data_IF_625837651690
#
_entry.id   IF_625837651690
#
_cell.length_a   1.000
_cell.length_b   1.000
_cell.length_c   1.000
_cell.angle_alpha   90.00
_cell.angle_beta   90.00
_cell.angle_gamma   90.00
#
_symmetry.space_group_name_H-M   'P 1'
#
loop_
_entity.id
_entity.type
_entity.pdbx_description
1 polymer ?
#
# COMPACT_ATOMS: atom_id res chain seq x y z
N UNK A 1 2.33 -12.68 -9.54
CA UNK A 1 2.85 -11.80 -8.52
C UNK A 1 1.81 -11.57 -7.55
N UNK A 2 1.90 -11.44 -6.12
CA UNK A 2 0.98 -11.23 -5.16
C UNK A 2 0.67 -9.80 -5.04
N UNK A 3 -0.64 -9.55 -5.23
CA UNK A 3 -1.17 -8.44 -4.79
C UNK A 3 -1.07 -7.92 -3.09
N UNK A 4 -1.00 -6.72 -2.89
CA UNK A 4 -0.78 -6.21 -1.73
C UNK A 4 -1.45 -4.45 -1.39
N UNK A 5 -3.03 -5.00 -0.75
CA UNK A 5 -3.55 -3.42 -0.41
C UNK A 5 -2.86 -2.63 1.08
N UNK A 6 -2.08 -1.50 1.13
CA UNK A 6 -1.82 -1.07 1.83
C UNK A 6 -2.33 0.05 2.40
N UNK A 7 -3.33 0.17 3.63
CA UNK A 7 -3.85 1.44 4.03
C UNK A 7 -3.08 1.51 5.46
N UNK A 8 -2.34 3.23 4.81
CA UNK A 8 -1.49 3.60 6.10
C UNK A 8 -1.71 5.12 5.90
N UNK A 9 -1.89 6.39 7.21
CA UNK A 9 -2.17 7.36 7.16
C UNK A 9 -1.19 8.47 6.94
N UNK A 10 -0.06 7.69 7.59
CA UNK A 10 1.52 8.74 7.37
C UNK A 10 1.75 8.55 6.23
N UNK A 11 2.10 10.08 5.49
CA UNK A 11 2.92 9.72 3.74
C UNK A 11 3.98 8.92 3.89
N UNK A 12 4.81 9.48 4.94
CA UNK A 12 6.47 9.04 4.89
C UNK A 12 6.25 7.61 5.22
N UNK A 13 6.07 7.01 6.14
CA UNK A 13 5.41 5.20 6.41
C UNK A 13 5.25 4.89 5.52
N UNK A 14 4.13 5.28 4.40
CA UNK A 14 2.65 4.54 3.26
C UNK A 14 3.93 4.60 2.47
N UNK A 15 4.86 5.51 2.23
CA UNK A 15 6.29 5.49 1.05
C UNK A 15 7.07 4.56 1.08
N UNK A 16 7.24 4.50 2.68
CA UNK A 16 8.78 3.45 2.38
C UNK A 16 8.06 2.17 2.96
N UNK A 17 6.97 1.76 3.11
CA UNK A 17 6.40 0.86 3.04
C UNK A 17 6.23 0.17 1.87
N UNK A 18 5.59 1.04 0.65
CA UNK A 18 5.26 0.83 -0.49
C UNK A 18 6.86 0.49 -1.24
N UNK A 19 7.42 1.02 -1.16
CA UNK A 19 9.13 0.90 -1.82
C UNK A 19 9.41 -0.53 -1.30
N UNK A 20 9.66 -0.89 0.36
CA UNK A 20 10.23 -2.50 0.53
C UNK A 20 9.59 -3.24 -0.20
N UNK A 21 8.00 -3.41 0.38
CA UNK A 21 7.36 -4.25 -0.66
C UNK A 21 7.08 -4.90 -2.30
N UNK A 22 7.51 -3.54 -2.52
CA UNK A 22 7.91 -3.48 -3.84
C UNK A 22 8.96 -4.60 -4.59
N UNK A 23 9.89 -3.75 -3.92
CA UNK A 23 11.70 -4.25 -4.37
C UNK A 23 11.36 -6.09 -3.61
N UNK A 24 10.77 -6.54 -2.52
CA UNK A 24 10.60 -7.73 -2.77
C UNK A 24 9.41 -8.56 -3.92
N UNK A 25 9.09 -7.86 -4.41
CA UNK A 25 8.40 -8.18 -5.89
C UNK A 25 6.99 -8.58 -5.64
N UNK A 26 6.41 -7.73 -4.70
CA UNK A 26 4.87 -7.85 -4.36
C UNK A 26 4.52 -6.31 -5.68
N UNK A 27 3.18 -6.25 -5.89
CA UNK A 27 2.35 -5.28 -6.47
C UNK A 27 1.25 -4.61 -5.92
N UNK A 28 1.84 -3.16 -5.21
CA UNK A 28 1.63 -2.76 -4.15
C UNK A 28 0.41 -1.67 -4.57
N UNK A 29 -0.69 -1.11 -4.05
CA UNK A 29 -1.68 -0.29 -4.50
C UNK A 29 -1.79 0.47 -2.94
N UNK A 30 -1.43 1.54 -2.50
CA UNK A 30 -1.32 2.11 -1.49
C UNK A 30 -2.98 3.32 -1.33
N UNK A 31 -3.19 3.62 -0.24
CA UNK A 31 -4.11 4.51 0.35
C UNK A 31 -3.71 4.90 1.73
N UNK A 32 -4.22 6.59 1.88
CA UNK A 32 -4.15 7.03 3.24
C UNK A 32 -5.89 6.75 3.92
N UNK A 33 -6.86 6.36 2.76
CA UNK A 33 -8.28 6.03 3.47
C UNK A 33 -8.72 4.85 3.79
N UNK A 34 -9.20 4.95 4.93
CA UNK A 34 -9.90 3.31 5.05
C UNK A 34 -11.25 2.88 4.01
N UNK A 35 -11.85 3.88 3.64
CA UNK A 35 -13.30 3.98 3.08
C UNK A 35 -12.24 3.62 1.76
N UNK A 36 -11.82 4.79 1.31
CA UNK A 36 -10.61 4.29 0.08
C UNK A 36 -10.33 2.59 -0.39
N UNK A 37 -9.25 2.38 0.96
CA UNK A 37 -8.79 0.95 1.06
C UNK A 37 -10.17 -0.05 0.52
N UNK A 38 -11.41 0.23 0.80
CA UNK A 38 -12.75 -1.35 0.85
C UNK A 38 -13.09 -0.78 -1.07
N UNK A 39 -12.96 0.03 -1.15
CA UNK A 39 -13.21 0.42 -2.58
C UNK A 39 -12.02 -0.28 -3.67
N UNK A 40 -11.21 -0.52 -3.24
CA UNK A 40 -9.49 -0.87 -3.67
C UNK A 40 -9.52 -2.14 -3.33
N UNK A 41 -10.14 -3.16 -2.36
CA UNK A 41 -10.16 -4.12 -2.12
C UNK A 41 -10.93 -5.34 -2.68
#
# INVERSE_FOLDING_TARGET
>A
MKRILLIEDDEALRKTLTIALEAEGFSVVSTADGRQGLELG
#
